data_IF_193613456565
#
_entry.id   IF_193613456565
#
_cell.length_a   1.000
_cell.length_b   1.000
_cell.length_c   1.000
_cell.angle_alpha   90.00
_cell.angle_beta   90.00
_cell.angle_gamma   90.00
#
_symmetry.space_group_name_H-M   'P 1'
#
loop_
_entity.id
_entity.type
_entity.pdbx_description
1 polymer ?
#
# COMPACT_ATOMS: atom_id res chain seq x y z
N UNK A 1 -6.54 22.43 -6.75
CA UNK A 1 -7.02 21.78 -6.05
C UNK A 1 -5.84 21.37 -5.06
N UNK A 2 -6.45 21.56 -3.61
CA UNK A 2 -5.59 20.98 -2.27
C UNK A 2 -5.24 19.93 -2.20
N UNK A 3 -4.12 19.25 -2.11
CA UNK A 3 -3.73 17.97 -1.86
C UNK A 3 -4.19 17.41 -0.66
N UNK A 4 -4.89 18.11 0.22
CA UNK A 4 -4.79 17.67 1.26
C UNK A 4 -5.91 16.90 1.92
N UNK A 5 -7.29 16.62 0.70
CA UNK A 5 -8.31 15.71 1.24
C UNK A 5 -8.46 14.68 0.28
N UNK A 6 -7.34 13.77 -0.19
CA UNK A 6 -6.96 12.47 -0.89
C UNK A 6 -6.34 11.32 -0.29
N UNK A 7 -5.74 12.15 0.90
CA UNK A 7 -4.65 10.92 2.01
C UNK A 7 -5.58 10.52 2.78
N UNK A 8 -5.49 9.27 3.20
CA UNK A 8 -5.77 8.59 4.98
C UNK A 8 -4.22 9.41 5.71
N UNK A 9 -4.94 9.25 7.10
CA UNK A 9 -3.80 9.20 8.21
C UNK A 9 -2.91 8.81 7.83
N UNK A 10 -2.63 7.67 7.99
CA UNK A 10 -1.44 6.55 7.80
C UNK A 10 -0.44 6.58 6.31
N UNK A 11 -1.35 7.17 5.04
CA UNK A 11 -0.66 7.44 3.81
C UNK A 11 0.17 8.60 4.75
N UNK A 12 -0.65 9.73 4.20
CA UNK A 12 0.13 10.53 4.77
C UNK A 12 1.67 10.60 6.03
N UNK A 13 1.33 9.93 6.81
CA UNK A 13 2.09 9.38 7.99
C UNK A 13 3.28 9.24 6.97
N UNK A 14 3.27 8.19 6.20
CA UNK A 14 4.25 7.56 5.12
C UNK A 14 5.08 8.19 4.18
N UNK A 15 4.33 8.91 3.37
CA UNK A 15 4.79 9.75 2.53
C UNK A 15 5.78 10.76 3.21
N UNK A 16 5.13 11.63 4.41
CA UNK A 16 6.07 12.55 4.75
C UNK A 16 7.25 12.18 5.20
N UNK A 17 7.13 10.62 5.69
CA UNK A 17 8.45 10.58 6.28
C UNK A 17 9.31 9.78 5.18
N UNK A 18 8.80 8.99 4.32
CA UNK A 18 9.61 8.74 2.88
C UNK A 18 9.97 10.24 2.39
N UNK A 19 9.64 11.39 2.01
CA UNK A 19 10.33 11.95 1.69
C UNK A 19 11.60 12.98 2.49
N UNK A 20 11.15 12.93 3.78
CA UNK A 20 12.29 13.18 4.28
C UNK A 20 13.73 12.69 4.86
N UNK A 21 13.31 10.87 4.79
CA UNK A 21 14.47 10.09 4.61
C UNK A 21 14.68 9.52 3.48
N UNK A 22 14.13 9.25 1.74
CA UNK A 22 14.25 8.67 1.08
C UNK A 22 14.46 6.88 0.96
N UNK A 23 14.24 6.66 2.37
CA UNK A 23 14.82 4.88 2.52
C UNK A 23 13.02 4.41 3.06
N UNK A 24 12.91 3.55 2.71
CA UNK A 24 12.28 2.66 2.99
C UNK A 24 12.07 1.51 4.10
N UNK A 25 12.80 1.68 4.30
CA UNK A 25 13.68 0.86 5.73
C UNK A 25 13.64 1.82 6.77
N UNK A 26 13.84 3.06 6.63
CA UNK A 26 13.93 4.04 7.73
C UNK A 26 12.66 4.27 8.04
N UNK A 27 11.89 4.31 6.53
CA UNK A 27 10.59 4.46 7.00
C UNK A 27 9.76 4.03 8.16
N UNK A 28 9.82 2.87 7.44
CA UNK A 28 9.30 1.73 7.83
C UNK A 28 9.03 1.58 9.26
N UNK A 29 10.46 2.04 9.71
CA UNK A 29 11.16 2.08 11.84
C UNK A 29 10.66 3.27 12.30
N UNK A 30 10.29 4.35 11.25
CA UNK A 30 9.68 5.95 12.06
C UNK A 30 8.47 5.49 11.93
N UNK A 31 7.83 5.30 10.96
CA UNK A 31 6.32 5.46 11.05
C UNK A 31 5.25 4.03 11.73
N UNK A 32 6.13 3.04 11.75
CA UNK A 32 6.08 1.88 12.35
C UNK A 32 4.83 0.59 11.91
N UNK A 33 5.12 1.54 11.04
CA UNK A 33 4.38 0.48 9.51
C UNK A 33 4.83 -0.88 9.06
N UNK A 34 4.50 -1.66 8.48
CA UNK A 34 5.25 -2.93 7.91
C UNK A 34 5.49 -2.51 6.33
N UNK A 35 6.34 -2.80 5.88
CA UNK A 35 7.58 -2.70 4.79
C UNK A 35 6.16 -2.62 3.38
N UNK A 36 5.72 -3.84 3.58
CA UNK A 36 4.81 -4.17 2.73
C UNK A 36 3.34 -3.06 2.60
N UNK A 37 2.93 -2.16 4.12
CA UNK A 37 1.51 -1.43 3.75
C UNK A 37 3.09 -0.09 3.30
N UNK A 38 4.28 -0.26 3.59
CA UNK A 38 4.74 1.94 3.10
C UNK A 38 5.32 1.19 1.73
N UNK A 39 5.51 0.12 1.06
CA UNK A 39 5.76 0.14 -0.22
C UNK A 39 4.44 0.11 -1.10
N UNK A 40 3.56 -0.83 -0.21
CA UNK A 40 2.37 -0.70 -1.62
C UNK A 40 1.59 0.98 -1.22
N UNK A 41 1.74 1.71 -0.23
CA UNK A 41 1.36 3.71 -0.33
C UNK A 41 2.21 4.05 -0.76
N UNK A 42 3.67 4.17 -1.04
CA UNK A 42 4.09 4.86 -1.99
C UNK A 42 4.11 4.78 -3.74
N UNK A 43 3.73 3.04 -3.99
CA UNK A 43 3.57 2.70 -5.35
C UNK A 43 2.41 3.19 -6.16
N UNK A 44 1.38 2.78 -4.87
CA UNK A 44 -0.44 3.73 -4.89
C UNK A 44 -0.21 5.16 -5.33
N UNK A 45 0.52 5.99 -4.51
CA UNK A 45 0.60 7.19 -5.10
C UNK A 45 1.99 7.81 -5.96
N UNK A 46 2.16 6.67 -7.02
CA UNK A 46 3.17 6.97 -8.29
C UNK A 46 4.86 7.29 -7.88
N UNK A 47 4.90 6.79 -6.88
CA UNK A 47 6.66 6.36 -6.19
C UNK A 47 6.76 5.21 -6.92
N UNK A 48 8.34 5.64 -8.08
CA UNK A 48 9.16 4.46 -8.76
C UNK A 48 10.49 4.31 -7.30
N UNK A 49 10.36 2.98 -6.70
CA UNK A 49 11.66 2.74 -5.16
C UNK A 49 12.29 2.30 -5.70
N UNK A 50 12.01 1.38 -7.27
CA UNK A 50 14.15 0.86 -7.83
C UNK A 50 13.16 0.80 -8.88
N UNK A 51 14.92 0.25 -10.05
CA UNK A 51 14.72 -0.26 -11.82
C UNK A 51 14.13 -1.60 -10.96
N UNK A 52 13.68 -2.01 -10.14
CA UNK A 52 12.95 -3.72 -10.20
C UNK A 52 11.55 -3.34 -10.22
N UNK A 53 11.26 -2.19 -9.13
CA UNK A 53 10.04 -1.86 -9.27
C UNK A 53 9.68 -1.44 -10.52
N UNK A 54 10.45 -0.56 -10.85
CA UNK A 54 9.61 0.02 -12.10
C UNK A 54 9.92 -0.86 -13.24
N UNK A 55 10.09 -2.23 -13.50
CA UNK A 55 10.05 -3.56 -14.28
C UNK A 55 8.75 -3.85 -13.68
N UNK A 56 8.77 -4.35 -12.10
CA UNK A 56 7.42 -5.06 -12.23
C UNK A 56 5.89 -4.15 -12.52
N UNK A 57 6.06 -2.68 -12.70
CA UNK A 57 5.47 -2.19 -12.60
C UNK A 57 4.75 -1.72 -14.71
N UNK A 58 6.10 -1.85 -15.15
CA UNK A 58 6.24 -1.64 -16.78
C UNK A 58 5.13 -3.01 -17.11
N UNK A 59 6.23 -4.41 -16.51
CA UNK A 59 5.49 -5.76 -16.71
C UNK A 59 3.82 -6.09 -16.66
N UNK A 60 3.34 -5.06 -15.19
CA UNK A 60 1.99 -4.97 -14.55
C UNK A 60 0.77 -4.21 -15.62
N UNK A 61 1.33 -2.74 -16.32
CA UNK A 61 0.67 -2.25 -16.83
C UNK A 61 0.51 -2.89 -18.23
N UNK A 62 1.05 -3.77 -18.44
CA UNK A 62 1.02 -4.46 -19.55
C UNK A 62 0.43 -5.40 -20.03
N UNK A 63 -0.50 -5.57 -18.90
CA UNK A 63 -1.48 -6.59 -18.37
C UNK A 63 -1.28 -8.29 -18.20
N UNK A 64 -0.11 -8.37 -17.68
CA UNK A 64 0.45 -9.23 -16.96
C UNK A 64 0.12 -10.00 -15.30
N UNK A 65 0.17 -10.99 -15.37
CA UNK A 65 -0.52 -11.30 -13.92
C UNK A 65 0.62 -11.43 -13.19
N UNK A 66 0.18 -11.78 -11.60
CA UNK A 66 1.51 -11.14 -10.76
C UNK A 66 2.00 -12.58 -10.64
N UNK A 67 1.10 -13.69 -11.05
CA UNK A 67 2.08 -14.74 -11.00
C UNK A 67 3.22 -14.96 -11.81
N UNK A 68 3.24 -14.51 -13.41
CA UNK A 68 3.98 -14.49 -14.39
C UNK A 68 5.03 -13.52 -14.15
N UNK A 69 4.80 -11.92 -13.70
CA UNK A 69 5.63 -11.13 -13.35
C UNK A 69 6.56 -12.09 -12.37
N UNK A 70 6.37 -12.48 -11.34
CA UNK A 70 6.52 -13.26 -10.10
C UNK A 70 7.72 -14.14 -10.49
N UNK A 71 7.22 -14.99 -11.61
CA UNK A 71 8.60 -16.11 -12.47
C UNK A 71 9.15 -15.46 -13.28
N UNK A 72 9.32 -14.65 -13.94
CA UNK A 72 9.71 -13.86 -14.98
C UNK A 72 10.95 -13.15 -14.25
N UNK A 73 10.78 -12.45 -13.26
CA UNK A 73 11.60 -11.53 -12.68
C UNK A 73 12.42 -12.48 -11.51
N UNK A 74 11.89 -13.91 -11.32
CA UNK A 74 12.39 -14.80 -10.10
C UNK A 74 12.58 -14.13 -8.90
N UNK A 75 10.96 -13.20 -8.46
CA UNK A 75 10.87 -13.00 -7.50
C UNK A 75 9.60 -13.74 -6.96
N UNK A 76 9.68 -13.09 -5.27
CA UNK A 76 8.53 -14.05 -4.01
C UNK A 76 7.36 -12.76 -4.79
N UNK A 77 5.99 -14.26 -4.93
CA UNK A 77 4.89 -13.32 -5.13
C UNK A 77 4.12 -12.36 -4.36
N UNK A 78 4.52 -12.29 -3.14
CA UNK A 78 4.23 -11.42 -2.11
C UNK A 78 4.79 -9.67 -2.23
N UNK A 79 6.34 -10.37 -2.66
CA UNK A 79 6.92 -8.32 -2.87
C UNK A 79 6.42 -8.20 -4.44
N UNK A 80 6.19 -8.68 -5.25
CA UNK A 80 5.26 -8.64 -6.72
C UNK A 80 4.22 -8.03 -6.04
N UNK A 81 3.39 -8.87 -5.46
CA UNK A 81 2.16 -7.90 -5.13
C UNK A 81 2.07 -6.69 -4.11
N UNK A 82 3.36 -6.61 -3.27
CA UNK A 82 3.18 -5.56 -2.66
C UNK A 82 3.77 -4.01 -3.21
N UNK A 83 4.30 -3.92 -4.39
CA UNK A 83 5.31 -3.03 -5.64
C UNK A 83 3.52 -2.84 -6.50
N UNK A 84 2.86 -3.54 -6.55
CA UNK A 84 1.54 -3.20 -7.17
C UNK A 84 0.62 -1.91 -6.85
N UNK A 85 0.35 -1.04 -7.23
CA UNK A 85 -0.58 -0.22 -6.83
C UNK A 85 -1.61 -1.00 -6.24
N UNK A 86 -2.22 -0.19 -4.98
CA UNK A 86 -3.96 -0.66 -4.61
C UNK A 86 -5.02 -0.31 -5.20
N UNK A 87 -5.64 -1.66 -5.59
CA UNK A 87 -7.17 -1.42 -5.83
C UNK A 87 -8.34 -1.53 -5.16
N UNK A 88 -7.43 -1.84 -3.97
CA UNK A 88 -9.46 -1.82 -3.06
C UNK A 88 -9.06 -0.69 -2.06
N UNK A 89 -9.96 -0.03 -1.03
CA UNK A 89 -9.67 0.76 -0.42
C UNK A 89 -8.73 0.19 0.93
N UNK A 90 -7.99 0.93 1.77
CA UNK A 90 -7.29 0.92 3.20
C UNK A 90 -8.53 0.00 3.78
N UNK A 91 -8.03 -1.02 4.55
CA UNK A 91 -9.00 -1.76 5.18
C UNK A 91 -8.83 -1.15 6.99
N UNK A 92 -10.28 -1.00 7.76
CA UNK A 92 -10.11 0.01 9.19
C UNK A 92 -9.99 1.35 8.95
N UNK A 93 -9.64 1.96 7.81
CA UNK A 93 -9.38 3.51 7.31
C UNK A 93 -10.94 4.22 6.82
N UNK A 94 -10.83 3.22 5.63
CA UNK A 94 -12.19 4.17 4.85
C UNK A 94 -13.41 2.78 4.83
N UNK A 95 -13.94 2.63 6.05
CA UNK A 95 -14.96 1.79 6.84
C UNK A 95 -16.19 2.67 6.21
N UNK A 96 -16.92 1.64 5.14
CA UNK A 96 -18.85 2.21 5.37
C UNK A 96 -19.18 2.38 6.49
N UNK A 97 -20.53 3.35 6.03
CA UNK A 97 -21.37 3.53 7.49
C UNK A 97 -22.14 1.56 7.67
N UNK A 98 -22.20 0.81 6.85
CA UNK A 98 -22.60 0.15 7.43
C UNK A 98 -21.79 -1.19 7.81
N UNK A 99 -20.35 -0.89 7.38
CA UNK A 99 -19.48 -1.15 7.85
C UNK A 99 -19.04 -1.11 9.61
N UNK A 100 -19.33 -0.04 9.69
CA UNK A 100 -19.26 0.58 11.03
C UNK A 100 -20.42 -0.12 12.22
N UNK A 101 -21.57 -0.02 11.31
CA UNK A 101 -22.99 -0.65 12.18
C UNK A 101 -22.73 -2.33 12.22
N UNK A 102 -22.19 -3.10 11.79
CA UNK A 102 -22.27 -3.95 11.49
C UNK A 102 -20.85 -4.74 13.01
N UNK A 103 -20.06 -3.62 12.68
CA UNK A 103 -18.84 -3.82 13.80
C UNK A 103 -19.20 -3.44 15.77
N UNK A 104 -20.27 -3.04 15.37
CA UNK A 104 -21.08 -2.10 16.29
C UNK A 104 -22.17 -3.47 17.18
N UNK A 105 -22.54 -4.25 16.02
CA UNK A 105 -23.28 -4.95 16.33
C UNK A 105 -22.34 -6.21 17.03
N UNK A 106 -21.86 -6.54 16.24
CA UNK A 106 -20.89 -7.25 16.92
C UNK A 106 -20.24 -7.25 18.15
N UNK A 107 -19.39 -6.59 18.16
CA UNK A 107 -18.96 -5.96 19.93
C UNK A 107 -19.98 -5.83 20.33
N UNK A 108 -21.35 -5.40 20.85
CA UNK A 108 -22.32 -5.83 21.51
C UNK A 108 -22.97 -7.37 21.93
N UNK A 109 -22.24 -7.89 21.01
CA UNK A 109 -22.80 -9.96 20.94
C UNK A 109 -21.40 -10.39 21.15
N UNK A 110 -20.37 -9.79 21.43
CA UNK A 110 -19.27 -11.05 22.36
C UNK A 110 -19.35 -10.68 23.66
N UNK A 111 -20.32 -12.16 24.19
CA UNK A 111 -19.90 -12.29 25.32
C UNK A 111 -18.52 -12.58 26.17
#
# INVERSE_FOLDING_TARGET
MDKNELYTASEKKIIDAYEAFGSIKKTSSETGYSWNKVVKTLSSHGYILSETHAEILNKYHNGMSVEKIATQLELNRKTVQAYIPRKRPLYNEEQSPNALRIKKCREKHTI
#
